data_IF_915333908753
#
_entry.id   IF_915333908753
#
_cell.length_a   1.000
_cell.length_b   1.000
_cell.length_c   1.000
_cell.angle_alpha   90.00
_cell.angle_beta   90.00
_cell.angle_gamma   90.00
#
_symmetry.space_group_name_H-M   'P 1'
#
loop_
_entity.id
_entity.type
_entity.pdbx_description
1 polymer ?
#
# COMPACT_ATOMS: atom_id res chain seq x y z
N UNK A 1 2.14 30.81 65.27
CA UNK A 1 2.93 30.83 64.08
C UNK A 1 2.68 30.08 62.73
N UNK A 2 1.23 30.04 62.79
CA UNK A 2 0.26 29.25 62.21
C UNK A 2 -0.69 29.91 61.26
N UNK A 3 -1.05 31.26 61.77
CA UNK A 3 -2.17 32.06 61.40
C UNK A 3 -2.21 33.00 59.83
N UNK A 4 -0.77 32.36 59.63
CA UNK A 4 -0.96 33.66 58.40
C UNK A 4 -1.26 33.16 56.65
N UNK A 5 -1.80 31.66 57.27
CA UNK A 5 -1.68 30.80 55.52
C UNK A 5 -3.10 31.17 54.92
N UNK A 6 -3.92 31.87 55.76
CA UNK A 6 -5.79 31.75 55.47
C UNK A 6 -6.11 32.98 55.13
N UNK A 7 -5.27 34.09 54.66
CA UNK A 7 -6.37 35.39 54.06
C UNK A 7 -5.85 35.03 52.78
N UNK A 8 -6.51 34.50 51.91
CA UNK A 8 -6.72 34.73 50.88
C UNK A 8 -8.63 35.41 51.26
N UNK A 9 -8.56 36.48 50.30
CA UNK A 9 -9.52 37.24 50.34
C UNK A 9 -10.29 36.61 49.03
N UNK A 10 -10.67 35.70 48.55
CA UNK A 10 -11.38 35.56 47.76
C UNK A 10 -12.38 36.48 47.36
N UNK A 11 -12.64 37.44 46.59
CA UNK A 11 -12.86 38.24 45.89
C UNK A 11 -14.46 38.10 46.19
N UNK A 12 -15.06 39.34 45.68
CA UNK A 12 -16.62 38.64 45.57
C UNK A 12 -17.34 37.28 44.75
N UNK A 13 -18.08 37.07 45.06
CA UNK A 13 -18.62 35.49 44.72
C UNK A 13 -18.89 35.80 43.05
N UNK A 14 -18.94 37.34 42.84
CA UNK A 14 -19.29 37.20 41.02
C UNK A 14 -17.76 36.86 40.63
N UNK A 15 -16.72 36.81 41.32
CA UNK A 15 -15.25 36.71 40.61
C UNK A 15 -14.67 35.66 40.71
N UNK A 16 -15.15 34.95 41.30
CA UNK A 16 -15.19 33.47 41.89
C UNK A 16 -15.82 32.96 40.90
N UNK A 17 -16.90 32.93 40.50
CA UNK A 17 -17.72 32.80 39.12
C UNK A 17 -17.66 32.73 38.08
N UNK A 18 -16.69 34.32 37.90
CA UNK A 18 -16.12 34.55 36.49
C UNK A 18 -15.05 33.60 36.20
N UNK A 19 -13.88 33.55 37.29
CA UNK A 19 -12.72 32.58 37.19
C UNK A 19 -13.21 31.37 36.50
N UNK A 20 -13.94 30.67 37.38
CA UNK A 20 -14.68 29.48 37.13
C UNK A 20 -15.01 29.12 35.32
N UNK A 21 -16.19 30.00 35.04
CA UNK A 21 -16.39 29.92 33.41
C UNK A 21 -14.90 30.30 32.63
N UNK A 22 -14.27 31.02 32.96
CA UNK A 22 -13.19 31.68 32.25
C UNK A 22 -12.05 30.20 31.96
N UNK A 23 -12.14 29.68 33.13
CA UNK A 23 -11.29 28.18 32.93
C UNK A 23 -12.40 27.15 32.36
N UNK A 24 -12.97 26.80 32.19
CA UNK A 24 -13.92 26.30 31.88
C UNK A 24 -13.86 26.18 30.26
N UNK A 25 -14.02 27.76 29.60
CA UNK A 25 -14.23 28.23 28.38
C UNK A 25 -12.44 27.70 27.71
N UNK A 26 -10.86 28.12 28.64
CA UNK A 26 -10.00 28.01 28.18
C UNK A 26 -10.07 26.08 28.23
N UNK A 27 -10.25 25.07 29.35
CA UNK A 27 -10.32 23.61 28.91
C UNK A 27 -11.19 23.49 27.77
N UNK A 28 -12.19 23.84 27.60
CA UNK A 28 -13.20 23.80 26.08
C UNK A 28 -12.30 23.88 24.95
N UNK A 29 -11.42 24.98 24.61
CA UNK A 29 -10.26 25.83 24.10
C UNK A 29 -9.51 24.74 23.49
N UNK A 30 -8.97 24.13 24.99
CA UNK A 30 -7.70 22.87 24.99
C UNK A 30 -8.17 22.09 24.59
N UNK A 31 -9.25 21.22 24.43
CA UNK A 31 -10.01 20.18 24.32
C UNK A 31 -10.50 20.54 22.82
N UNK A 32 -10.89 21.02 21.99
CA UNK A 32 -10.99 21.80 20.75
C UNK A 32 -9.86 21.48 20.21
N UNK A 33 -8.75 21.75 20.59
CA UNK A 33 -7.70 21.92 19.66
C UNK A 33 -7.11 20.94 19.64
N UNK A 34 -6.92 19.82 20.64
CA UNK A 34 -6.70 18.76 20.60
C UNK A 34 -7.06 18.43 19.74
N UNK A 35 -8.54 17.93 20.14
CA UNK A 35 -9.53 17.28 19.34
C UNK A 35 -8.97 17.71 17.43
N UNK A 36 -9.04 18.66 16.92
CA UNK A 36 -9.39 18.90 16.08
C UNK A 36 -7.72 18.50 15.57
N UNK A 37 -6.43 18.59 16.32
CA UNK A 37 -4.97 18.03 15.91
C UNK A 37 -5.16 16.26 15.59
N UNK A 38 -5.73 15.68 16.24
CA UNK A 38 -6.26 14.13 15.98
C UNK A 38 -6.84 14.03 15.29
N UNK A 39 -8.07 14.60 14.42
CA UNK A 39 -8.41 14.68 13.64
C UNK A 39 -7.54 14.91 12.20
N UNK A 40 -6.82 16.01 12.18
CA UNK A 40 -5.97 16.10 11.22
C UNK A 40 -4.59 15.20 11.05
N UNK A 41 -4.28 14.39 11.70
CA UNK A 41 -3.48 13.20 11.99
C UNK A 41 -4.11 12.33 11.42
N UNK A 42 -5.41 11.99 11.56
CA UNK A 42 -6.11 10.56 11.08
C UNK A 42 -6.15 10.95 9.92
N UNK A 43 -7.02 12.31 9.23
CA UNK A 43 -7.15 12.47 8.10
C UNK A 43 -6.08 12.44 6.96
N UNK A 44 -5.01 12.17 7.67
CA UNK A 44 -2.95 12.40 6.58
C UNK A 44 -3.14 10.57 6.43
N UNK A 45 -3.51 10.05 8.11
CA UNK A 45 -2.79 8.37 7.85
C UNK A 45 -4.05 8.21 6.77
N UNK A 46 -5.19 8.25 6.68
CA UNK A 46 -6.01 7.96 5.67
C UNK A 46 -5.62 8.56 4.45
N UNK A 47 -5.30 9.33 4.29
CA UNK A 47 -4.93 10.14 2.98
C UNK A 47 -3.62 9.45 2.02
N UNK A 48 -2.78 8.68 2.82
CA UNK A 48 -1.53 8.07 2.43
C UNK A 48 -2.38 6.63 2.16
N UNK A 49 -3.00 5.84 3.12
CA UNK A 49 -3.79 4.79 3.06
C UNK A 49 -4.24 4.40 1.84
N UNK A 50 -5.70 5.93 1.11
CA UNK A 50 -6.14 6.05 0.06
C UNK A 50 -5.37 6.08 -1.03
N UNK A 51 -4.26 6.45 -0.95
CA UNK A 51 -2.79 6.61 -2.00
C UNK A 51 -2.53 5.49 -2.73
N UNK A 52 -2.31 4.30 -1.47
CA UNK A 52 -2.16 2.62 -2.57
C UNK A 52 -2.57 2.59 -3.13
N UNK A 53 -4.79 2.15 -2.69
CA UNK A 53 -5.51 2.16 -3.40
C UNK A 53 -5.33 2.76 -5.09
N UNK A 54 -5.44 4.11 -5.15
CA UNK A 54 -5.88 4.92 -5.99
C UNK A 54 -4.58 4.85 -6.86
N UNK A 55 -3.48 5.33 -6.44
CA UNK A 55 -2.53 4.97 -7.49
C UNK A 55 -2.20 3.51 -8.03
N UNK A 56 -1.96 3.28 -9.67
CA UNK A 56 -2.14 2.37 -10.19
C UNK A 56 -0.67 1.31 -10.13
N UNK A 57 0.72 2.36 -10.10
CA UNK A 57 1.89 1.89 -9.45
C UNK A 57 1.65 1.75 -8.37
N UNK A 58 1.07 2.11 -7.17
CA UNK A 58 1.53 1.75 -5.99
C UNK A 58 0.77 0.19 -5.82
N UNK A 59 -0.83 0.68 -6.15
CA UNK A 59 -1.30 -0.77 -6.06
C UNK A 59 -0.75 -1.85 -7.26
N UNK A 60 -0.13 -1.88 -8.15
CA UNK A 60 0.39 -2.88 -8.78
C UNK A 60 1.57 -3.29 -7.64
N UNK A 61 2.62 -2.32 -7.20
CA UNK A 61 3.46 -2.51 -6.37
C UNK A 61 2.79 -3.57 -4.45
N UNK A 62 1.85 -3.08 -3.92
CA UNK A 62 0.87 -3.76 -3.20
C UNK A 62 0.51 -4.88 -3.62
N UNK A 63 0.24 -5.37 -4.84
CA UNK A 63 -0.67 -6.42 -5.20
C UNK A 63 0.66 -7.39 -5.66
N UNK A 64 1.66 -6.84 -5.76
CA UNK A 64 2.34 -7.68 -6.34
C UNK A 64 3.66 -8.38 -5.38
N UNK A 65 3.21 -7.98 -3.77
CA UNK A 65 3.96 -8.17 -2.72
C UNK A 65 2.71 -8.99 -2.10
N UNK A 66 1.31 -9.29 -2.69
CA UNK A 66 0.66 -10.23 -2.63
C UNK A 66 0.31 -11.23 -3.29
N UNK A 67 1.30 -12.12 -3.39
CA UNK A 67 1.33 -13.02 -4.65
C UNK A 67 0.54 -13.85 -4.50
N UNK A 68 -0.19 -14.22 -3.57
CA UNK A 68 -1.42 -15.27 -3.27
C UNK A 68 -2.56 -15.08 -4.21
N UNK A 69 -2.22 -13.99 -5.19
CA UNK A 69 -3.30 -13.77 -6.12
C UNK A 69 -3.20 -14.42 -7.70
N UNK A 70 -2.64 -14.32 -7.74
CA UNK A 70 -1.91 -14.99 -9.59
C UNK A 70 -1.63 -13.94 -10.27
N UNK A 71 -3.05 -13.63 -11.03
CA UNK A 71 -2.70 -12.48 -11.77
C UNK A 71 -2.69 -10.91 -11.52
N UNK A 72 -1.47 -10.02 -11.79
CA UNK A 72 -1.45 -9.11 -10.94
C UNK A 72 -1.69 -7.94 -12.33
N UNK A 73 -3.28 -6.68 -12.64
CA UNK A 73 -3.48 -5.84 -13.46
C UNK A 73 -1.79 -5.01 -13.57
N UNK A 74 -2.05 -5.23 -15.17
CA UNK A 74 -0.48 -4.41 -15.57
C UNK A 74 -1.44 -2.22 -15.47
N UNK A 75 -0.50 -1.76 -14.62
CA UNK A 75 -1.03 -0.18 -14.93
C UNK A 75 -0.71 0.67 -16.11
N UNK A 76 -2.01 1.01 -16.53
CA UNK A 76 -2.72 1.95 -17.81
C UNK A 76 -1.63 2.07 -18.55
N UNK A 77 -0.46 2.75 -18.03
CA UNK A 77 0.48 3.67 -18.99
C UNK A 77 1.56 2.35 -19.51
N UNK A 78 1.62 1.05 -18.76
CA UNK A 78 2.48 -0.06 -19.15
C UNK A 78 1.72 -0.53 -20.37
N UNK A 79 0.27 -0.90 -20.04
CA UNK A 79 -0.27 -1.94 -20.87
C UNK A 79 0.06 -1.72 -22.33
N UNK A 80 0.34 -0.68 -23.31
CA UNK A 80 0.62 -0.86 -24.42
C UNK A 80 2.65 -1.26 -24.52
N UNK A 81 3.31 -0.84 -23.02
CA UNK A 81 4.80 -0.69 -23.18
C UNK A 81 5.35 -2.82 -23.18
N UNK A 82 4.29 -3.43 -22.46
CA UNK A 82 4.46 -4.41 -21.94
C UNK A 82 3.92 -5.51 -22.77
N UNK A 83 3.04 -4.98 -23.57
CA UNK A 83 1.87 -5.98 -24.11
C UNK A 83 0.80 -6.93 -23.91
N UNK A 84 0.51 -6.40 -22.64
CA UNK A 84 -0.17 -6.86 -21.61
C UNK A 84 -1.15 -6.62 -20.61
N UNK A 85 -2.35 -7.00 -20.08
CA UNK A 85 -3.45 -6.00 -19.24
C UNK A 85 -3.14 -6.63 -18.09
N UNK A 86 -2.81 -8.06 -17.70
CA UNK A 86 -2.25 -8.12 -16.09
C UNK A 86 -1.04 -9.20 -16.17
N UNK A 87 0.09 -9.63 -15.69
CA UNK A 87 0.76 -10.41 -15.72
C UNK A 87 1.09 -11.47 -14.49
N UNK A 88 1.62 -12.42 -14.18
CA UNK A 88 1.83 -13.29 -13.40
C UNK A 88 3.05 -12.67 -12.78
N UNK A 89 3.66 -11.85 -11.61
CA UNK A 89 4.45 -11.66 -10.66
C UNK A 89 5.68 -12.94 -11.36
N UNK A 90 7.07 -12.46 -11.54
CA UNK A 90 8.11 -13.40 -12.03
C UNK A 90 9.19 -12.75 -10.82
N UNK A 91 9.74 -13.86 -10.55
CA UNK A 91 10.86 -13.30 -9.37
C UNK A 91 12.20 -13.18 -10.04
N UNK A 92 12.32 -13.53 -11.63
CA UNK A 92 13.55 -13.18 -12.33
C UNK A 92 13.23 -11.48 -13.03
N UNK A 93 12.40 -10.91 -13.07
CA UNK A 93 11.80 -9.43 -13.69
C UNK A 93 12.30 -8.53 -12.36
N UNK A 94 11.56 -9.33 -11.26
CA UNK A 94 11.72 -8.74 -10.19
C UNK A 94 13.29 -8.28 -9.29
N UNK A 95 14.24 -9.36 -9.44
CA UNK A 95 15.53 -9.03 -9.05
C UNK A 95 15.93 -8.35 -10.43
N UNK A 96 15.92 -8.23 -11.25
CA UNK A 96 16.16 -7.28 -12.14
C UNK A 96 16.10 -6.15 -11.64
N UNK A 97 14.48 -5.80 -11.72
CA UNK A 97 13.83 -4.27 -10.98
C UNK A 97 14.41 -3.90 -10.12
N UNK A 98 14.88 -4.28 -9.32
CA UNK A 98 15.49 -4.35 -7.50
C UNK A 98 16.92 -3.92 -7.57
N UNK A 99 17.47 -5.15 -8.20
CA UNK A 99 19.36 -4.47 -8.93
C UNK A 99 19.38 -2.86 -8.56
N UNK A 100 20.05 -2.29 -7.41
CA UNK A 100 20.47 -1.26 -7.42
C UNK A 100 21.23 -0.14 -8.33
N UNK A 101 21.83 -0.82 -9.37
CA UNK A 101 22.37 -0.32 -10.49
C UNK A 101 21.28 -0.78 -12.15
N UNK A 102 21.59 0.56 -12.36
CA UNK A 102 21.12 0.83 -14.05
C UNK A 102 21.47 -0.09 -14.99
N UNK A 103 21.25 -1.28 -14.86
CA UNK A 103 21.80 -2.55 -15.67
C UNK A 103 21.19 -1.97 -17.05
N UNK A 104 21.93 -3.14 -18.28
CA UNK A 104 21.71 -3.42 -19.49
C UNK A 104 20.10 -4.32 -19.13
N UNK A 105 20.68 -4.94 -18.43
CA UNK A 105 19.65 -5.82 -18.47
C UNK A 105 17.88 -5.44 -18.03
N UNK A 106 18.14 -4.38 -17.34
CA UNK A 106 16.89 -3.77 -16.64
C UNK A 106 16.17 -2.85 -18.01
N UNK A 107 17.11 -2.54 -18.98
CA UNK A 107 16.48 -1.45 -20.15
C UNK A 107 15.67 -2.64 -20.99
N UNK A 108 16.28 -4.12 -21.46
CA UNK A 108 16.20 -4.58 -22.23
C UNK A 108 14.48 -5.79 -21.84
N UNK A 109 14.53 -5.42 -20.25
CA UNK A 109 13.36 -6.32 -20.07
C UNK A 109 12.30 -5.11 -19.06
N UNK A 110 10.85 -4.86 -20.08
CA UNK A 110 10.23 -4.02 -19.79
C UNK A 110 9.39 -4.36 -18.76
N UNK A 111 9.11 -5.47 -18.30
CA UNK A 111 8.16 -6.02 -17.03
C UNK A 111 9.07 -5.73 -16.23
N UNK A 112 10.87 -5.94 -15.93
CA UNK A 112 11.64 -5.73 -14.90
C UNK A 112 11.75 -4.23 -15.06
N UNK A 113 11.39 -3.14 -15.75
CA UNK A 113 11.19 -1.74 -15.68
C UNK A 113 10.41 -1.45 -15.24
N UNK A 114 8.97 -2.11 -15.49
CA UNK A 114 7.54 -1.49 -14.43
C UNK A 114 7.64 -2.18 -13.10
N UNK A 115 8.09 -3.02 -12.81
CA UNK A 115 8.55 -3.58 -11.32
C UNK A 115 9.47 -2.21 -10.60
N UNK A 116 10.39 -2.20 -11.40
CA UNK A 116 11.43 -1.10 -10.99
C UNK A 116 10.23 0.38 -10.69
N UNK A 117 9.69 0.94 -11.36
CA UNK A 117 9.06 2.26 -11.21
C UNK A 117 7.91 2.14 -9.97
N UNK A 118 7.37 0.74 -9.95
CA UNK A 118 6.68 0.86 -9.19
C UNK A 118 7.24 0.93 -7.63
N UNK A 119 8.20 -0.03 -7.60
CA UNK A 119 8.72 -0.33 -6.33
C UNK A 119 9.29 1.30 -5.71
N UNK A 120 9.85 2.16 -6.72
CA UNK A 120 10.49 3.66 -6.68
C UNK A 120 9.28 3.75 -6.04
N UNK A 121 8.10 4.12 -7.09
CA UNK A 121 6.98 4.72 -6.25
C UNK A 121 6.42 4.48 -4.81
N UNK A 122 6.46 3.19 -4.49
CA UNK A 122 6.38 2.94 -3.22
C UNK A 122 7.20 3.07 -2.31
N UNK A 123 8.73 3.18 -2.83
CA UNK A 123 9.09 3.49 -1.56
C UNK A 123 9.51 5.13 -1.77
N UNK A 124 9.30 5.91 -2.52
CA UNK A 124 9.03 7.62 -1.61
C UNK A 124 7.49 7.80 -1.51
N UNK A 125 6.53 6.75 -1.40
CA UNK A 125 5.32 6.50 -0.88
C UNK A 125 5.98 6.47 0.80
N UNK A 126 6.41 5.70 0.97
CA UNK A 126 7.11 5.36 2.20
C UNK A 126 7.95 6.61 3.25
N UNK A 127 8.62 7.11 2.38
CA UNK A 127 9.55 8.19 2.72
C UNK A 127 8.55 9.19 3.37
N UNK A 128 7.76 9.25 2.51
CA UNK A 128 6.79 10.64 2.58
C UNK A 128 5.77 10.50 4.02
N UNK A 129 5.37 8.81 4.19
CA UNK A 129 4.70 8.65 5.87
C UNK A 129 6.18 8.79 6.39
N UNK A 130 7.34 8.49 6.53
CA UNK A 130 8.60 8.32 6.89
C UNK A 130 8.82 10.21 7.54
N UNK A 131 8.35 11.30 6.67
CA UNK A 131 8.60 12.63 6.79
C UNK A 131 7.34 13.06 7.54
N UNK A 132 6.34 12.97 7.64
CA UNK A 132 5.43 13.21 8.35
C UNK A 132 5.30 12.67 9.73
N UNK A 133 5.81 11.48 10.12
CA UNK A 133 6.01 11.13 11.31
C UNK A 133 6.79 11.38 11.83
N UNK A 134 8.44 12.29 11.47
CA UNK A 134 9.32 12.65 11.58
C UNK A 134 8.44 14.51 12.29
N UNK A 135 8.23 14.70 11.19
CA UNK A 135 7.52 15.72 12.04
C UNK A 135 6.23 16.05 12.89
N UNK A 136 5.66 14.95 13.24
CA UNK A 136 4.97 14.51 14.41
C UNK A 136 3.25 14.64 13.64
N UNK A 137 3.45 14.53 12.20
CA UNK A 137 1.92 15.26 11.51
C UNK A 137 1.08 14.02 11.50
N UNK A 138 1.97 12.79 11.32
CA UNK A 138 1.44 11.15 11.73
C UNK A 138 1.62 10.26 12.52
N UNK A 139 0.93 9.48 13.28
CA UNK A 139 1.89 8.88 14.30
C UNK A 139 2.07 7.09 13.58
N UNK A 140 3.23 6.74 14.22
CA UNK A 140 2.87 5.34 13.51
C UNK A 140 2.09 4.42 13.77
N UNK A 141 1.26 4.14 14.60
CA UNK A 141 0.29 3.59 15.12
C UNK A 141 -1.08 4.08 14.34
N UNK A 142 -0.69 5.31 13.54
CA UNK A 142 -1.92 5.56 12.32
C UNK A 142 -1.98 5.11 11.09
N UNK A 143 -0.61 4.00 11.15
CA UNK A 143 -0.20 3.69 9.72
C UNK A 143 -0.53 2.02 9.41
N UNK A 144 -1.79 2.09 10.18
CA UNK A 144 -2.04 0.04 9.72
C UNK A 144 -1.29 -0.33 8.54
N UNK A 145 -1.93 0.26 7.58
CA UNK A 145 -2.07 -0.06 6.23
C UNK A 145 -0.78 0.11 5.31
N UNK A 146 0.17 0.82 5.84
CA UNK A 146 1.57 0.56 5.69
C UNK A 146 2.24 -0.30 6.26
N UNK A 147 1.69 -0.53 7.42
CA UNK A 147 1.86 -1.35 8.31
C UNK A 147 2.42 -2.79 7.88
N UNK A 148 1.15 -3.04 7.12
CA UNK A 148 1.38 -4.63 6.64
C UNK A 148 2.17 -4.05 5.40
N UNK A 149 2.40 -3.99 4.62
CA UNK A 149 3.49 -3.36 3.05
C UNK A 149 4.62 -3.49 3.62
N UNK A 150 5.02 -3.09 4.69
CA UNK A 150 6.48 -2.75 5.70
C UNK A 150 7.06 -4.12 6.20
N UNK A 151 5.89 -4.68 6.49
CA UNK A 151 5.94 -6.56 6.73
C UNK A 151 6.31 -6.99 6.01
N UNK A 152 5.57 -6.72 4.65
CA UNK A 152 5.54 -7.65 3.70
C UNK A 152 7.07 -7.62 2.78
N UNK A 153 7.77 -6.35 3.13
CA UNK A 153 9.30 -5.95 3.09
C UNK A 153 9.96 -6.46 3.39
N UNK A 154 9.86 -6.61 4.80
CA UNK A 154 11.16 -7.18 5.85
C UNK A 154 11.12 -8.72 5.50
N UNK A 155 9.94 -9.09 5.37
CA UNK A 155 9.79 -10.37 5.54
C UNK A 155 8.41 -11.10 4.55
N UNK A 156 8.82 -11.22 3.26
CA UNK A 156 8.13 -11.61 2.84
C UNK A 156 7.76 -13.01 3.00
N UNK A 157 6.14 -13.04 2.76
CA UNK A 157 5.68 -14.33 3.35
C UNK A 157 5.21 -15.12 1.80
N UNK A 158 5.23 -14.56 0.73
CA UNK A 158 5.20 -15.26 -0.52
C UNK A 158 6.38 -15.31 -1.38
N UNK A 159 7.39 -15.11 -0.87
CA UNK A 159 8.76 -15.40 -1.31
C UNK A 159 8.64 -16.81 -2.25
N UNK A 160 9.28 -16.60 -3.31
CA UNK A 160 9.50 -17.76 -4.40
C UNK A 160 10.92 -18.56 -3.58
N UNK A 161 10.74 -19.65 -3.65
CA UNK A 161 12.01 -20.41 -3.47
C UNK A 161 12.95 -19.84 -4.11
N UNK A 162 14.46 -19.51 -3.08
CA UNK A 162 15.67 -19.13 -3.45
C UNK A 162 15.68 -17.56 -3.47
N UNK A 163 14.32 -16.36 -3.30
CA UNK A 163 14.49 -15.08 -3.13
C UNK A 163 15.71 -15.19 -1.30
N UNK A 164 16.75 -13.75 -1.90
CA UNK A 164 17.51 -13.79 -0.66
C UNK A 164 16.49 -13.01 0.78
N UNK A 165 16.26 -13.88 1.83
CA UNK A 165 15.44 -12.91 2.64
C UNK A 165 15.90 -11.83 2.87
N UNK A 166 15.18 -10.51 2.77
CA UNK A 166 15.55 -9.05 3.38
C UNK A 166 15.76 -8.57 1.60
N UNK A 167 15.62 -9.53 0.30
CA UNK A 167 15.73 -8.62 -0.52
C UNK A 167 15.25 -7.73 -1.28
N UNK A 168 13.95 -7.23 -0.34
CA UNK A 168 13.71 -5.88 -0.61
C UNK A 168 14.06 -4.91 0.24
N UNK A 169 14.60 -5.14 1.09
CA UNK A 169 15.38 -3.97 1.92
C UNK A 169 16.89 -3.94 1.66
N UNK A 170 17.01 -4.95 0.91
CA UNK A 170 18.92 -4.45 0.26
C UNK A 170 18.62 -3.52 -0.58
N UNK A 171 17.29 -3.80 -1.57
CA UNK A 171 17.32 -2.61 -2.35
C UNK A 171 16.87 -1.07 -1.78
N UNK A 172 15.81 -1.23 -1.74
CA UNK A 172 15.65 0.07 -0.22
C UNK A 172 17.27 0.90 0.00
N UNK A 173 18.23 -0.02 0.95
CA UNK A 173 19.10 0.27 1.39
C UNK A 173 20.01 0.79 0.56
N UNK A 174 19.99 -0.09 -0.96
CA UNK A 174 20.82 0.64 -2.08
C UNK A 174 20.82 1.82 -2.58
N UNK A 175 19.13 2.16 -2.77
CA UNK A 175 18.67 3.42 -3.47
C UNK A 175 18.57 4.38 -2.59
N UNK A 176 18.45 4.35 -1.46
CA UNK A 176 17.85 5.10 -0.39
C UNK A 176 18.63 5.15 1.06
N UNK A 177 20.10 5.01 0.46
CA UNK A 177 21.03 4.91 1.61
C UNK A 177 20.66 5.88 2.85
N UNK A 178 21.05 7.26 2.91
CA UNK A 178 21.11 8.36 3.83
C UNK A 178 19.90 8.36 4.30
N UNK A 179 18.57 8.16 3.81
CA UNK A 179 17.25 8.65 4.32
C UNK A 179 16.85 7.51 5.76
N UNK A 180 17.44 6.55 6.20
CA UNK A 180 17.45 5.38 7.46
C UNK A 180 15.83 5.36 7.07
N UNK A 181 15.87 5.49 5.55
CA UNK A 181 14.01 4.18 4.89
C UNK A 181 13.53 3.24 5.96
N UNK A 182 14.94 2.25 5.43
CA UNK A 182 15.15 1.05 6.37
C UNK A 182 14.85 0.65 7.48
N UNK A 183 15.08 1.50 8.45
CA UNK A 183 14.48 1.11 9.99
C UNK A 183 13.59 1.84 10.23
N UNK A 184 12.82 2.91 9.04
CA UNK A 184 11.59 3.11 9.57
C UNK A 184 10.69 2.43 9.16
N UNK A 185 10.91 1.55 7.83
CA UNK A 185 10.29 0.51 7.60
C UNK A 185 10.11 -0.82 8.08
N UNK A 186 11.49 -1.19 9.10
CA UNK A 186 11.45 -2.46 10.20
C UNK A 186 10.54 -1.91 11.03
N UNK A 187 10.88 -0.72 11.61
CA UNK A 187 9.72 -0.31 12.66
C UNK A 187 8.72 -0.20 12.91
N UNK A 188 8.31 0.07 11.61
CA UNK A 188 6.41 0.11 11.00
C UNK A 188 6.29 -1.60 11.00
N UNK A 189 6.88 -2.48 10.05
CA UNK A 189 6.44 -3.57 10.05
C UNK A 189 6.65 -4.29 11.87
N UNK A 190 7.35 -4.18 12.72
CA UNK A 190 7.06 -4.53 14.21
C UNK A 190 6.41 -3.59 15.04
N UNK A 191 5.94 -2.81 14.82
CA UNK A 191 4.75 -2.34 15.36
C UNK A 191 3.33 -2.93 14.72
N UNK A 192 3.29 -3.27 13.44
CA UNK A 192 2.27 -4.33 13.07
C UNK A 192 2.72 -5.53 12.82
N UNK A 193 3.15 -6.53 12.90
CA UNK A 193 3.34 -7.78 13.30
C UNK A 193 2.13 -8.91 12.33
N UNK A 194 1.75 -9.47 11.15
CA UNK A 194 1.56 -10.11 10.31
C UNK A 194 0.82 -10.82 11.34
N UNK A 195 -1.17 -10.50 11.10
CA UNK A 195 -1.77 -11.38 11.33
C UNK A 195 -1.45 -12.47 10.43
N UNK A 196 -1.11 -13.47 11.04
CA UNK A 196 -0.79 -14.95 11.02
C UNK A 196 -2.30 -15.21 10.50
N UNK A 197 -3.01 -15.50 9.39
CA UNK A 197 -4.14 -15.14 8.96
C UNK A 197 -4.58 -16.88 8.61
N UNK A 198 -5.02 -17.52 9.31
CA UNK A 198 -5.59 -18.48 9.69
C UNK A 198 -6.65 -18.35 8.53
N UNK A 199 -7.65 -17.20 8.11
CA UNK A 199 -8.47 -16.84 7.34
C UNK A 199 -8.12 -17.23 5.58
N UNK A 200 -7.14 -17.14 5.29
CA UNK A 200 -6.69 -17.43 4.04
C UNK A 200 -7.17 -18.91 3.88
N UNK A 201 -6.99 -20.10 4.27
CA UNK A 201 -7.04 -21.31 4.06
C UNK A 201 -8.41 -21.69 3.62
N UNK A 202 -9.50 -20.62 3.84
CA UNK A 202 -10.83 -21.09 3.37
C UNK A 202 -11.08 -20.09 2.26
N UNK A 203 -10.85 -19.49 1.71
CA UNK A 203 -11.95 -19.33 0.45
C UNK A 203 -10.83 -19.62 -1.25
N UNK A 204 -10.26 -20.63 -1.22
CA UNK A 204 -9.95 -21.30 -2.54
C UNK A 204 -10.44 -22.17 -2.84
N UNK A 205 -11.43 -22.89 -1.78
CA UNK A 205 -11.75 -24.06 -2.18
C UNK A 205 -13.12 -24.27 -3.03
N UNK A 206 -13.69 -23.01 -3.25
CA UNK A 206 -14.92 -23.53 -4.70
C UNK A 206 -14.94 -21.51 -5.92
N UNK A 207 -14.62 -21.91 -6.33
CA UNK A 207 -14.53 -21.29 -7.15
C UNK A 207 -14.63 -22.02 -8.71
N UNK A 208 -15.38 -23.32 -8.73
CA UNK A 208 -15.86 -23.95 -10.14
C UNK A 208 -16.41 -22.91 -11.11
N UNK A 209 -15.92 -22.76 -11.79
CA UNK A 209 -15.66 -21.67 -13.22
C UNK A 209 -16.74 -22.85 -13.66
N UNK A 210 -18.29 -22.26 -14.15
CA UNK A 210 -19.11 -23.12 -14.74
C UNK A 210 -18.26 -22.99 -15.84
N UNK A 211 -18.58 -24.43 -16.43
CA UNK A 211 -18.05 -25.13 -17.50
C UNK A 211 -18.88 -24.19 -18.78
N UNK A 212 -18.08 -23.81 -19.58
CA UNK A 212 -18.85 -22.75 -20.81
C UNK A 212 -19.40 -23.88 -21.51
N UNK A 213 -21.10 -24.46 -21.34
CA UNK A 213 -21.39 -25.22 -22.51
C UNK A 213 -21.21 -25.04 -24.18
N UNK A 214 -19.92 -25.36 -24.29
CA UNK A 214 -20.25 -25.18 -25.63
C UNK A 214 -21.13 -26.09 -26.56
N UNK A 215 -22.21 -25.81 -26.89
CA UNK A 215 -23.12 -26.19 -26.99
C UNK A 215 -23.18 -25.65 -28.78
N UNK A 216 -22.29 -25.91 -29.06
CA UNK A 216 -22.07 -26.02 -30.98
C UNK A 216 -23.04 -26.93 -31.68
N UNK A 217 -24.04 -26.71 -31.64
CA UNK A 217 -25.13 -27.05 -32.74
C UNK A 217 -24.08 -27.20 -34.13
N UNK A 218 -23.66 -28.22 -34.81
CA UNK A 218 -23.47 -28.31 -36.09
C UNK A 218 -24.48 -28.21 -36.87
N UNK A 219 -24.66 -27.17 -37.51
CA UNK A 219 -25.22 -26.79 -39.14
C UNK A 219 -24.78 -27.06 -39.92
N UNK A 220 -24.80 -28.14 -40.66
CA UNK A 220 -24.51 -28.39 -41.72
C UNK A 220 -25.14 -26.92 -42.88
N UNK A 221 -24.35 -26.89 -43.71
CA UNK A 221 -24.88 -26.04 -44.72
C UNK A 221 -25.05 -27.27 -46.36
N UNK A 222 -26.44 -26.91 -46.62
CA UNK A 222 -26.80 -28.29 -48.00
C UNK A 222 -26.16 -27.55 -48.91
N UNK A 223 -25.50 -28.78 -49.73
CA UNK A 223 -24.89 -28.96 -51.25
C UNK A 223 -25.63 -27.96 -52.09
N UNK A 224 -25.12 -27.21 -52.84
CA UNK A 224 -25.33 -26.92 -54.16
C UNK A 224 -24.73 -27.78 -55.34
N UNK A 225 -25.31 -28.55 -55.75
CA UNK A 225 -24.66 -28.76 -56.91
C UNK A 225 -24.35 -27.99 -58.26
N UNK A 226 -24.07 -27.23 -58.99
CA UNK A 226 -24.11 -26.99 -60.29
C UNK A 226 -22.83 -27.08 -61.16
N UNK A 227 -22.74 -28.08 -61.67
CA UNK A 227 -22.54 -28.29 -63.29
C UNK A 227 -21.95 -27.46 -64.09
N UNK A 228 -20.89 -27.93 -64.41
CA UNK A 228 -20.10 -27.12 -65.64
C UNK A 228 -21.14 -27.11 -66.68
N UNK A 229 -21.51 -26.17 -67.91
CA UNK A 229 -20.15 -26.29 -69.32
C UNK A 229 -19.39 -25.28 -69.47
N UNK A 230 -18.44 -25.92 -70.19
CA UNK A 230 -17.90 -25.65 -71.71
C UNK A 230 -17.82 -24.27 -72.34
N UNK A 231 -16.72 -23.72 -72.61
CA UNK A 231 -16.11 -23.57 -74.25
C UNK A 231 -16.84 -21.69 -74.37
N UNK A 232 -15.17 -21.27 -74.49
CA UNK A 232 -14.88 -20.83 -75.82
C UNK A 232 -13.60 -20.32 -76.18
#
# INVERSE_FOLDING_TARGET
MIDSICNWNFGSISEVVSACIALAAFIGVIYEYLNARRQRRLELAQQLSYQLEQDEMLRFATTSLDWGVGLVPVPEEWRQIVDEKAIVPDRKSMQIALTPEFSRSLQQNKVALMYRHAFVALYNHLERAKDLCDKRAVLLEDLSTLGWVSAQLVDWEYAPKGLAPGFFMDALRGWYPETRLDKFVEKLAQQFPKRRTAAAHVSHKNVEFPAENDGLSSSQPPGDTHSDPESA
#
